data_IF_014090800566
#
_entry.id   IF_014090800566
#
_cell.length_a   1.000
_cell.length_b   1.000
_cell.length_c   1.000
_cell.angle_alpha   90.00
_cell.angle_beta   90.00
_cell.angle_gamma   90.00
#
_symmetry.space_group_name_H-M   'P 1'
#
loop_
_entity.id
_entity.type
_entity.pdbx_description
1 polymer ?
#
# COMPACT_ATOMS: atom_id res chain seq x y z
N UNK A 1 -21.43 10.03 27.59
CA UNK A 1 -20.49 9.65 28.33
C UNK A 1 -19.36 10.23 27.28
N UNK A 2 -18.72 11.47 27.57
CA UNK A 2 -17.71 11.36 27.12
C UNK A 2 -16.22 10.65 27.19
N UNK A 3 -15.38 10.82 25.82
CA UNK A 3 -13.63 9.96 26.47
C UNK A 3 -13.18 10.83 27.69
N UNK A 4 -11.98 9.46 27.92
CA UNK A 4 -11.39 9.98 28.99
C UNK A 4 -10.30 10.39 28.51
N UNK A 5 -9.08 11.50 28.56
CA UNK A 5 -7.94 11.41 28.72
C UNK A 5 -7.79 11.62 29.88
N UNK A 6 -6.58 10.79 30.48
CA UNK A 6 -5.56 11.63 31.60
C UNK A 6 -6.79 11.43 32.75
N UNK A 7 -7.79 10.74 32.95
CA UNK A 7 -9.12 10.31 33.71
C UNK A 7 -10.06 11.87 33.53
N UNK A 8 -9.87 13.00 32.75
CA UNK A 8 -10.67 14.00 32.71
C UNK A 8 -11.41 13.72 31.35
N UNK A 9 -12.82 13.95 31.13
CA UNK A 9 -13.56 14.13 30.16
C UNK A 9 -13.26 15.20 29.30
N UNK A 10 -13.32 14.58 27.87
CA UNK A 10 -13.23 15.69 26.13
C UNK A 10 -13.56 15.17 25.86
N UNK A 11 -13.90 16.65 25.00
CA UNK A 11 -14.89 16.15 23.88
C UNK A 11 -14.34 15.47 22.65
N UNK A 12 -14.94 15.29 21.74
CA UNK A 12 -15.01 14.78 20.56
C UNK A 12 -13.61 14.63 19.80
N UNK A 13 -13.34 16.32 19.55
CA UNK A 13 -12.53 17.39 18.66
C UNK A 13 -11.28 17.08 19.78
N UNK A 14 -11.00 17.27 20.81
CA UNK A 14 -10.06 16.93 21.43
C UNK A 14 -9.25 15.44 21.79
N UNK A 15 -10.59 14.09 21.78
CA UNK A 15 -9.80 13.18 21.94
C UNK A 15 -9.76 12.80 20.36
N UNK A 16 -10.12 13.09 19.04
CA UNK A 16 -9.55 13.02 17.71
C UNK A 16 -7.80 14.25 17.96
N UNK A 17 -7.51 15.25 18.19
CA UNK A 17 -6.66 15.49 18.32
C UNK A 17 -5.21 14.93 19.42
N UNK A 18 -5.34 14.94 20.31
CA UNK A 18 -4.85 13.92 20.55
C UNK A 18 -4.72 12.26 19.96
N UNK A 19 -5.57 11.85 19.60
CA UNK A 19 -5.41 10.73 19.29
C UNK A 19 -4.45 10.92 17.05
N UNK A 20 -4.44 11.86 17.10
CA UNK A 20 -3.76 12.44 15.45
C UNK A 20 -2.55 12.76 15.80
N UNK A 21 -2.05 13.49 17.08
CA UNK A 21 -0.87 13.25 17.64
C UNK A 21 0.13 12.20 18.12
N UNK A 22 -0.81 10.94 19.09
CA UNK A 22 -0.46 10.39 19.52
C UNK A 22 -0.23 8.79 18.57
N UNK A 23 -1.30 8.95 17.58
CA UNK A 23 -1.16 7.52 16.50
C UNK A 23 -0.59 8.10 15.49
N UNK A 24 -0.25 9.50 14.60
CA UNK A 24 0.40 9.91 14.06
C UNK A 24 -0.33 9.50 12.80
N UNK A 25 -1.51 8.86 12.38
CA UNK A 25 -1.91 8.20 11.21
C UNK A 25 -2.54 9.20 10.75
N UNK A 26 -2.65 9.36 9.39
CA UNK A 26 -2.90 9.96 8.05
C UNK A 26 -4.61 10.37 8.31
N UNK A 27 -4.75 9.25 8.44
CA UNK A 27 -6.74 9.27 8.61
C UNK A 27 -6.89 9.46 9.81
N UNK A 28 -6.14 9.45 11.10
CA UNK A 28 -6.77 10.11 12.38
C UNK A 28 -6.71 11.43 12.16
N UNK A 29 -5.35 11.90 11.33
CA UNK A 29 -5.22 13.41 11.66
C UNK A 29 -6.06 13.95 10.63
N UNK A 30 -6.86 13.41 9.24
CA UNK A 30 -7.76 13.73 8.41
C UNK A 30 -8.97 13.47 9.12
N UNK A 31 -9.48 12.76 9.99
CA UNK A 31 -11.06 12.96 10.65
C UNK A 31 -11.07 14.46 11.54
N UNK A 32 -9.64 14.20 12.09
CA UNK A 32 -9.52 15.73 13.10
C UNK A 32 -9.65 16.74 12.39
N UNK A 33 -8.64 17.17 11.54
CA UNK A 33 -9.25 18.69 10.43
C UNK A 33 -10.40 18.50 9.85
N UNK A 34 -11.31 17.36 9.65
CA UNK A 34 -12.66 17.51 8.83
C UNK A 34 -13.60 18.16 10.33
N UNK A 35 -13.64 17.35 10.89
CA UNK A 35 -14.30 17.68 12.42
C UNK A 35 -13.82 18.96 12.57
N UNK A 36 -12.50 19.63 12.78
CA UNK A 36 -12.55 21.24 13.14
C UNK A 36 -12.82 21.93 11.76
N UNK A 37 -13.14 22.10 10.94
CA UNK A 37 -13.60 22.27 10.02
C UNK A 37 -14.78 22.42 9.98
N UNK A 38 -15.53 21.71 10.19
CA UNK A 38 -17.62 21.26 10.09
C UNK A 38 -17.85 22.06 11.25
N UNK A 39 -17.07 22.77 12.30
CA UNK A 39 -17.19 23.58 13.74
C UNK A 39 -18.52 23.60 14.57
N UNK A 40 -19.42 22.22 13.82
CA UNK A 40 -20.82 22.52 15.09
C UNK A 40 -20.09 20.69 15.84
N UNK A 41 -20.67 21.38 17.02
CA UNK A 41 -20.68 19.83 17.83
C UNK A 41 -21.64 18.69 17.47
N UNK A 42 -21.37 17.79 17.56
CA UNK A 42 -22.45 16.54 17.10
C UNK A 42 -22.62 16.00 18.52
N UNK A 43 -24.18 16.17 18.92
CA UNK A 43 -24.36 15.85 20.51
C UNK A 43 -25.31 14.51 20.57
N UNK A 44 -26.05 14.61 19.30
CA UNK A 44 -27.46 13.73 18.81
C UNK A 44 -26.89 12.82 17.70
N UNK A 45 -28.20 11.77 17.23
CA UNK A 45 -28.62 11.50 15.88
C UNK A 45 -28.43 12.40 14.53
N UNK A 46 -29.45 13.52 14.87
CA UNK A 46 -29.62 14.66 13.66
C UNK A 46 -27.78 14.92 13.54
N UNK A 47 -27.42 15.69 14.42
CA UNK A 47 -26.04 16.39 14.36
C UNK A 47 -25.24 15.17 13.31
N UNK A 48 -25.14 13.98 14.26
CA UNK A 48 -24.30 12.97 13.56
C UNK A 48 -24.80 12.78 11.57
N UNK A 49 -26.22 12.95 11.54
CA UNK A 49 -26.62 12.75 10.10
C UNK A 49 -26.31 13.71 9.27
N UNK A 50 -26.05 15.39 10.05
CA UNK A 50 -25.92 16.63 9.48
C UNK A 50 -24.77 16.70 8.94
N UNK A 51 -23.59 15.98 9.76
CA UNK A 51 -21.88 16.01 9.55
C UNK A 51 -21.56 14.87 8.61
N UNK A 52 -22.62 13.96 8.55
CA UNK A 52 -21.94 13.37 7.66
C UNK A 52 -22.83 13.51 5.88
N UNK A 53 -24.07 14.36 5.95
CA UNK A 53 -24.34 15.26 4.88
C UNK A 53 -23.53 15.87 4.37
N UNK A 54 -22.50 17.11 5.28
CA UNK A 54 -21.58 17.52 4.96
C UNK A 54 -20.41 17.12 4.48
N UNK A 55 -19.78 16.10 5.17
CA UNK A 55 -18.70 15.50 4.48
C UNK A 55 -19.00 14.95 2.74
N UNK A 56 -20.64 14.09 2.69
CA UNK A 56 -20.70 14.30 1.18
C UNK A 56 -20.91 15.18 0.36
N UNK A 57 -21.03 16.69 0.67
CA UNK A 57 -20.77 17.53 0.31
C UNK A 57 -19.41 18.08 0.36
N UNK A 58 -18.49 17.69 0.56
CA UNK A 58 -16.60 17.82 0.85
C UNK A 58 -16.47 17.12 -0.51
N UNK A 59 -17.08 16.40 -0.67
CA UNK A 59 -16.94 14.96 -2.31
C UNK A 59 -16.37 13.83 -1.91
N UNK A 60 -16.13 13.59 -0.62
CA UNK A 60 -16.03 12.15 -0.11
C UNK A 60 -16.51 11.40 -0.44
N UNK A 61 -16.22 9.99 -0.95
CA UNK A 61 -16.50 9.14 -1.31
C UNK A 61 -17.43 8.44 0.10
N UNK A 62 -18.51 7.09 0.37
CA UNK A 62 -19.01 7.09 1.24
C UNK A 62 -17.68 5.58 2.04
N UNK A 63 -16.83 5.16 1.09
CA UNK A 63 -15.73 4.31 1.46
C UNK A 63 -14.95 4.88 2.57
N UNK A 64 -14.37 6.18 2.02
CA UNK A 64 -13.98 6.82 2.64
C UNK A 64 -14.73 7.47 4.39
N UNK A 65 -15.36 8.35 4.17
CA UNK A 65 -16.49 8.31 5.14
C UNK A 65 -16.39 7.44 6.32
N UNK A 66 -16.46 6.06 5.87
CA UNK A 66 -16.38 4.55 6.80
C UNK A 66 -15.71 4.26 6.81
N UNK A 67 -14.25 4.50 6.82
CA UNK A 67 -12.58 4.83 7.18
C UNK A 67 -12.83 5.67 8.53
N UNK A 68 -13.36 6.98 7.88
CA UNK A 68 -13.30 8.20 8.87
C UNK A 68 -14.19 8.06 10.19
N UNK A 69 -15.30 7.18 9.98
CA UNK A 69 -16.42 6.93 11.02
C UNK A 69 -15.79 5.89 12.17
N UNK A 70 -14.86 5.38 11.81
CA UNK A 70 -14.21 4.37 12.66
C UNK A 70 -13.09 5.15 13.73
N UNK A 71 -12.69 6.09 13.25
CA UNK A 71 -11.64 6.95 14.22
C UNK A 71 -12.61 7.88 14.92
N UNK A 72 -13.78 8.06 14.60
CA UNK A 72 -14.70 9.04 15.41
C UNK A 72 -15.50 8.06 16.23
N UNK A 73 -16.28 6.90 16.41
CA UNK A 73 -16.71 6.20 16.94
C UNK A 73 -15.22 6.07 18.22
N UNK A 74 -14.02 5.86 17.67
CA UNK A 74 -13.14 5.21 18.70
C UNK A 74 -12.76 6.15 19.77
N UNK A 75 -12.90 7.58 19.20
CA UNK A 75 -13.29 8.76 19.73
C UNK A 75 -14.20 9.39 20.84
N UNK A 76 -15.07 8.53 20.48
CA UNK A 76 -16.51 9.30 21.24
C UNK A 76 -16.85 8.88 22.32
N UNK A 77 -16.18 8.12 22.94
CA UNK A 77 -16.70 7.24 23.69
C UNK A 77 -18.08 6.74 24.35
N UNK A 78 -19.10 6.79 25.15
CA UNK A 78 -20.36 6.25 25.34
C UNK A 78 -21.27 6.45 23.93
N UNK A 79 -20.77 7.80 23.36
CA UNK A 79 -21.73 8.06 21.97
C UNK A 79 -21.30 7.40 20.67
N UNK A 80 -20.37 6.32 20.59
CA UNK A 80 -20.29 5.77 19.62
C UNK A 80 -21.05 5.11 18.75
N UNK A 81 -22.67 5.34 19.30
CA UNK A 81 -23.72 5.50 18.85
C UNK A 81 -23.89 6.22 17.59
N UNK A 82 -23.26 7.25 17.52
CA UNK A 82 -23.92 8.41 16.79
C UNK A 82 -22.99 8.16 15.41
N UNK A 83 -22.39 7.76 15.53
CA UNK A 83 -20.89 7.14 14.12
C UNK A 83 -20.88 5.98 13.38
N UNK A 84 -22.38 4.83 14.17
CA UNK A 84 -22.55 3.86 13.54
C UNK A 84 -23.45 3.77 12.26
N UNK A 85 -23.37 4.97 11.17
CA UNK A 85 -24.22 4.77 9.77
C UNK A 85 -23.69 3.69 9.25
N UNK A 86 -24.73 2.44 8.80
CA UNK A 86 -24.73 1.91 7.70
C UNK A 86 -24.33 2.49 6.17
N UNK A 87 -22.88 2.45 6.20
CA UNK A 87 -22.72 3.28 4.17
C UNK A 87 -23.22 2.03 3.78
N UNK A 88 -23.42 2.00 2.90
CA UNK A 88 -23.33 1.56 0.92
C UNK A 88 -22.47 1.83 0.44
N UNK A 89 -21.51 1.14 0.37
CA UNK A 89 -20.54 1.54 -0.79
C UNK A 89 -20.16 0.13 -1.83
N UNK A 90 -19.85 -0.06 -2.57
CA UNK A 90 -19.51 -1.14 -4.04
C UNK A 90 -18.06 -0.77 -4.09
N UNK A 91 -17.19 -2.02 -3.25
CA UNK A 91 -15.72 -1.75 -3.41
C UNK A 91 -15.28 -2.21 -4.73
N UNK A 92 -14.64 -1.10 -5.58
CA UNK A 92 -13.98 -1.53 -6.66
C UNK A 92 -13.37 -3.00 -6.46
N UNK A 93 -13.81 -3.55 -7.68
CA UNK A 93 -12.66 -5.17 -7.57
C UNK A 93 -11.54 -4.91 -7.45
N UNK A 94 -10.18 -5.40 -7.29
CA UNK A 94 -8.73 -5.09 -7.24
C UNK A 94 -8.95 -5.67 -8.56
N UNK A 95 -9.50 -6.72 -9.20
CA UNK A 95 -9.28 -7.04 -10.45
C UNK A 95 -9.13 -6.28 -11.72
N UNK A 96 -9.95 -5.27 -11.71
CA UNK A 96 -9.83 -4.38 -12.43
C UNK A 96 -8.90 -3.46 -12.39
N UNK A 97 -7.94 -3.65 -11.79
CA UNK A 97 -6.51 -3.28 -11.54
C UNK A 97 -5.26 -4.31 -12.20
N UNK A 98 -5.98 -5.75 -12.32
CA UNK A 98 -4.92 -6.27 -12.79
C UNK A 98 -4.15 -6.01 -14.21
N UNK A 99 -3.11 -5.78 -14.68
CA UNK A 99 -2.73 -5.85 -15.95
C UNK A 99 -2.07 -7.19 -16.24
N UNK A 100 -2.51 -7.53 -17.85
CA UNK A 100 -2.40 -8.75 -18.59
C UNK A 100 -1.03 -8.90 -18.52
N UNK A 101 -0.01 -10.09 -19.37
CA UNK A 101 1.03 -9.98 -19.64
C UNK A 101 1.69 -8.96 -20.45
N UNK A 102 0.98 -9.05 -21.50
CA UNK A 102 1.33 -8.02 -22.57
C UNK A 102 1.15 -6.79 -22.25
N UNK A 103 0.38 -5.95 -21.21
CA UNK A 103 0.44 -4.85 -20.56
C UNK A 103 1.89 -4.58 -19.88
N UNK A 104 1.95 -5.37 -19.04
CA UNK A 104 2.92 -5.50 -18.27
C UNK A 104 4.41 -5.78 -18.75
N UNK A 105 4.46 -6.40 -19.82
CA UNK A 105 5.80 -6.33 -21.18
C UNK A 105 5.87 -4.63 -21.69
N UNK A 106 4.64 -4.36 -22.03
CA UNK A 106 4.81 -2.68 -22.91
C UNK A 106 5.25 -2.19 -21.48
N UNK A 107 4.72 -1.67 -20.48
CA UNK A 107 5.22 -0.94 -19.33
C UNK A 107 6.92 -1.05 -19.23
N UNK A 108 7.04 -2.22 -18.61
CA UNK A 108 8.37 -1.92 -18.55
C UNK A 108 8.95 -1.90 -19.69
N UNK A 109 8.65 -1.92 -21.45
CA UNK A 109 9.77 -1.51 -21.67
C UNK A 109 9.72 -0.48 -22.13
N UNK A 110 8.66 0.59 -21.90
CA UNK A 110 8.23 1.69 -21.88
C UNK A 110 9.14 2.19 -20.60
N UNK A 111 8.81 2.05 -19.57
CA UNK A 111 10.27 2.41 -18.19
C UNK A 111 11.66 2.38 -18.54
N UNK A 112 12.37 1.09 -19.52
CA UNK A 112 13.72 0.70 -19.55
C UNK A 112 13.76 1.79 -20.26
N UNK A 113 13.24 2.18 -21.68
CA UNK A 113 13.51 3.06 -22.46
C UNK A 113 13.13 4.61 -22.19
N UNK A 114 12.27 5.31 -20.99
CA UNK A 114 11.86 6.43 -20.94
C UNK A 114 11.71 7.20 -19.59
N UNK A 115 12.35 5.61 -18.93
CA UNK A 115 12.02 6.19 -17.23
C UNK A 115 13.16 4.99 -16.76
N UNK A 116 14.61 4.90 -17.00
CA UNK A 116 15.35 3.92 -17.17
C UNK A 116 16.00 3.99 -15.52
N UNK A 117 15.61 5.65 -14.47
CA UNK A 117 16.09 5.15 -13.34
C UNK A 117 15.21 4.72 -12.51
N UNK A 118 13.91 4.50 -13.00
CA UNK A 118 12.60 3.49 -11.80
C UNK A 118 12.67 2.26 -12.36
N UNK A 119 13.21 2.20 -14.21
CA UNK A 119 12.69 0.75 -14.21
C UNK A 119 13.21 -0.37 -13.04
N UNK A 120 14.33 -0.60 -12.59
CA UNK A 120 14.82 -1.66 -11.48
C UNK A 120 13.65 -1.67 -10.21
N UNK A 121 12.91 -0.54 -10.05
CA UNK A 121 12.32 -0.26 -8.87
C UNK A 121 10.60 -1.27 -9.33
N UNK A 122 10.28 -0.72 -10.66
CA UNK A 122 9.15 -1.17 -10.91
C UNK A 122 9.14 -2.73 -11.76
N UNK A 123 10.38 -3.46 -12.29
CA UNK A 123 10.75 -4.74 -12.23
C UNK A 123 10.69 -5.46 -10.96
N UNK A 124 11.22 -5.44 -10.13
CA UNK A 124 11.08 -5.65 -8.74
C UNK A 124 9.67 -5.84 -8.25
N UNK A 125 8.86 -4.87 -8.61
CA UNK A 125 7.72 -4.45 -8.05
C UNK A 125 6.95 -5.41 -8.27
N UNK A 126 7.15 -5.64 -9.56
CA UNK A 126 5.71 -6.35 -10.35
C UNK A 126 6.18 -7.97 -10.63
N UNK A 127 7.55 -8.06 -10.03
CA UNK A 127 8.26 -9.72 -9.89
C UNK A 127 7.81 -10.21 -8.66
N UNK A 128 7.86 -9.05 -7.26
CA UNK A 128 7.66 -9.51 -6.04
C UNK A 128 6.27 -9.51 -5.22
N UNK A 129 6.06 -8.42 -5.75
CA UNK A 129 4.28 -7.46 -5.31
C UNK A 129 4.41 -7.06 -3.92
N UNK A 130 5.40 -6.62 -3.48
CA UNK A 130 6.02 -5.78 -2.11
C UNK A 130 5.11 -4.87 -2.07
N UNK A 131 4.64 -4.59 -0.86
CA UNK A 131 3.89 -3.24 -0.44
C UNK A 131 4.59 -2.17 -0.71
N UNK A 132 4.19 -1.28 -1.53
CA UNK A 132 4.74 0.27 -1.61
C UNK A 132 5.92 0.56 -0.27
N UNK A 133 5.51 0.56 0.65
CA UNK A 133 6.47 0.90 1.70
C UNK A 133 7.30 0.06 1.82
N UNK A 134 7.34 -1.09 1.67
CA UNK A 134 8.17 -1.80 1.90
C UNK A 134 9.73 -1.75 0.52
N UNK A 135 8.77 -1.74 -0.56
CA UNK A 135 9.84 -1.62 -2.03
C UNK A 135 10.50 -0.71 -1.55
N UNK A 136 9.44 0.84 -1.20
CA UNK A 136 10.66 2.22 -1.44
C UNK A 136 11.54 2.25 0.04
N UNK A 137 11.47 1.47 0.98
CA UNK A 137 11.98 1.13 1.80
C UNK A 137 13.27 -0.07 2.03
N UNK A 138 13.28 -0.34 0.96
CA UNK A 138 14.24 -1.61 0.48
C UNK A 138 15.90 -1.41 0.84
N UNK A 139 16.76 -2.12 1.67
CA UNK A 139 17.71 -1.51 1.43
C UNK A 139 19.20 -2.99 1.13
N UNK A 140 20.00 -2.35 0.56
CA UNK A 140 20.97 -3.13 -0.16
C UNK A 140 21.29 -4.59 1.30
N UNK A 141 21.11 -4.60 1.93
CA UNK A 141 21.68 -5.32 2.92
C UNK A 141 20.67 -6.30 2.81
N UNK A 142 19.42 -6.24 2.58
CA UNK A 142 17.88 -7.25 2.38
C UNK A 142 18.38 -8.17 1.17
N UNK A 143 18.92 -7.75 -0.13
CA UNK A 143 19.30 -8.47 -1.21
C UNK A 143 20.57 -9.69 -0.70
N UNK A 144 19.61 -10.72 -0.88
CA UNK A 144 20.92 -12.01 -0.57
C UNK A 144 21.06 -12.55 -1.75
N UNK A 145 21.88 -12.06 -2.62
CA UNK A 145 22.73 -12.32 -3.90
C UNK A 145 22.68 -13.77 -4.17
N UNK A 146 23.41 -14.83 -3.19
CA UNK A 146 24.00 -15.53 -3.63
C UNK A 146 22.59 -16.60 -3.42
N UNK A 147 21.72 -16.58 -2.24
CA UNK A 147 20.34 -17.63 -2.52
C UNK A 147 19.48 -16.44 -3.92
N UNK A 148 19.10 -16.15 -4.04
CA UNK A 148 18.36 -15.29 -5.03
C UNK A 148 17.20 -14.34 -4.23
N UNK A 149 17.31 -14.18 -3.26
CA UNK A 149 16.09 -13.64 -2.38
C UNK A 149 16.14 -12.35 -1.88
N UNK A 150 15.02 -11.45 -1.95
CA UNK A 150 15.31 -10.27 -1.04
C UNK A 150 14.45 -10.54 0.77
N UNK A 151 14.83 -9.99 1.62
CA UNK A 151 14.73 -9.80 2.54
C UNK A 151 13.52 -9.20 3.28
N UNK A 152 12.14 -8.97 3.52
CA UNK A 152 11.74 -7.94 4.69
C UNK A 152 11.26 -8.08 5.69
N UNK A 153 12.12 -7.07 5.90
CA UNK A 153 12.05 -6.81 7.13
C UNK A 153 11.20 -6.04 7.97
N UNK A 154 11.23 -4.73 7.21
CA UNK A 154 10.95 -3.49 7.54
C UNK A 154 10.06 -2.78 6.38
N UNK A 155 9.30 -1.26 6.94
CA UNK A 155 8.61 -0.74 5.39
C UNK A 155 9.33 0.67 5.69
N UNK A 156 8.99 1.58 4.71
CA UNK A 156 9.54 2.99 5.22
C UNK A 156 7.74 3.64 5.59
N UNK A 157 7.90 3.96 6.61
CA UNK A 157 6.62 5.16 7.61
C UNK A 157 6.17 6.22 6.55
N UNK A 158 4.85 6.28 6.55
CA UNK A 158 4.42 7.44 5.91
C UNK A 158 4.71 8.51 6.36
N UNK A 159 5.43 8.92 7.73
CA UNK A 159 5.20 10.26 8.44
C UNK A 159 6.34 10.76 8.67
N UNK A 160 7.66 10.01 8.08
CA UNK A 160 8.98 10.05 7.48
C UNK A 160 9.49 11.13 6.29
N UNK A 161 8.39 11.70 5.77
CA UNK A 161 8.21 12.04 4.17
C UNK A 161 8.46 14.01 4.85
N UNK A 162 8.04 14.38 5.68
CA UNK A 162 8.14 15.69 6.13
C UNK A 162 9.81 16.55 6.60
N UNK A 163 10.49 15.81 7.56
CA UNK A 163 11.44 15.83 7.71
C UNK A 163 12.70 15.44 6.84
N UNK A 164 12.64 14.88 5.83
CA UNK A 164 13.92 14.36 5.02
C UNK A 164 14.46 13.46 5.75
N UNK A 165 14.07 12.38 6.79
CA UNK A 165 14.42 11.24 7.84
C UNK A 165 13.81 10.49 6.96
N UNK A 166 14.74 9.26 6.91
CA UNK A 166 14.21 7.74 6.72
C UNK A 166 13.76 7.67 7.83
N UNK A 167 12.23 7.12 8.02
CA UNK A 167 11.63 6.29 9.71
C UNK A 167 11.40 5.09 8.96
N UNK A 168 11.99 3.96 9.74
CA UNK A 168 11.59 2.39 9.27
C UNK A 168 10.50 2.01 10.17
N UNK A 169 9.89 1.16 10.04
CA UNK A 169 8.68 0.99 11.06
C UNK A 169 8.81 -1.40 10.89
N UNK A 170 8.27 -1.47 11.62
CA UNK A 170 8.23 -3.26 11.45
C UNK A 170 7.12 -3.31 10.37
N UNK A 171 7.40 -4.88 9.14
CA UNK A 171 6.02 -4.79 8.32
C UNK A 171 4.70 -4.74 9.21
N UNK A 172 3.84 -4.92 8.48
CA UNK A 172 2.10 -4.26 8.62
C UNK A 172 2.10 -5.95 9.14
N UNK A 173 2.64 -6.82 9.24
CA UNK A 173 2.37 -8.22 9.90
C UNK A 173 3.37 -8.54 11.11
N UNK A 174 4.56 -7.99 11.46
CA UNK A 174 5.44 -7.61 12.02
C UNK A 174 6.57 -9.09 11.90
N UNK A 175 6.30 -9.67 10.78
CA UNK A 175 6.85 -10.98 10.48
C UNK A 175 7.99 -10.69 9.61
N UNK A 176 9.33 -11.44 9.53
CA UNK A 176 9.94 -11.06 8.42
C UNK A 176 9.89 -12.27 7.11
N UNK A 177 10.12 -12.04 6.19
CA UNK A 177 9.71 -12.97 5.43
C UNK A 177 10.40 -12.99 3.68
N UNK A 178 10.85 -14.03 3.17
CA UNK A 178 12.03 -13.87 2.54
C UNK A 178 10.76 -14.24 0.35
N UNK A 179 11.30 -13.16 -0.33
CA UNK A 179 10.97 -13.12 -1.54
C UNK A 179 11.71 -14.01 -2.67
N UNK A 180 11.89 -14.88 -3.39
CA UNK A 180 12.37 -15.47 -4.24
C UNK A 180 12.60 -14.30 -5.50
N UNK A 181 13.71 -14.04 -6.14
CA UNK A 181 14.33 -13.55 -7.38
C UNK A 181 14.45 -14.08 -8.08
N UNK A 182 14.19 -13.79 -9.93
CA UNK A 182 14.18 -14.02 -10.48
C UNK A 182 15.70 -13.63 -11.42
N UNK A 183 16.33 -14.64 -12.42
CA UNK A 183 18.09 -13.88 -12.50
C UNK A 183 17.64 -12.47 -13.38
N UNK A 184 16.71 -12.26 -13.85
CA UNK A 184 16.97 -11.06 -14.61
C UNK A 184 16.56 -9.96 -13.54
N UNK A 185 15.99 -10.11 -12.86
CA UNK A 185 15.92 -9.25 -11.55
C UNK A 185 16.90 -8.69 -10.71
N UNK A 186 17.93 -10.00 -10.07
CA UNK A 186 18.40 -10.32 -9.96
C UNK A 186 20.43 -9.47 -10.89
N UNK A 187 19.87 -9.21 -11.99
CA UNK A 187 20.97 -8.86 -12.63
C UNK A 187 20.28 -7.13 -12.69
N UNK A 188 19.41 -7.00 -12.77
CA UNK A 188 18.97 -5.78 -13.52
C UNK A 188 19.35 -4.87 -11.96
N UNK A 189 19.13 -5.41 -10.58
CA UNK A 189 19.42 -4.89 -9.22
C UNK A 189 21.31 -4.49 -9.26
N UNK A 190 22.36 -5.45 -9.77
CA UNK A 190 23.60 -5.42 -9.86
C UNK A 190 23.80 -3.98 -10.99
N UNK A 191 23.03 -4.48 -11.86
CA UNK A 191 23.51 -2.90 -12.63
C UNK A 191 22.79 -1.22 -12.27
N UNK A 192 21.61 -1.49 -11.60
CA UNK A 192 21.33 -0.48 -10.91
C UNK A 192 22.83 0.04 -9.81
N UNK A 193 22.85 -0.75 -8.76
CA UNK A 193 24.28 -1.05 -8.18
C UNK A 193 25.00 -0.30 -8.58
N UNK A 194 25.71 -0.67 -9.53
CA UNK A 194 26.82 -0.41 -10.69
C UNK A 194 26.69 1.16 -10.78
N UNK A 195 25.50 1.60 -10.96
CA UNK A 195 25.15 2.97 -11.89
C UNK A 195 24.86 3.59 -10.92
N UNK A 196 24.61 3.40 -9.84
CA UNK A 196 24.55 4.64 -8.48
C UNK A 196 26.15 4.75 -7.95
N UNK A 197 26.86 3.67 -8.07
CA UNK A 197 28.56 3.63 -7.48
C UNK A 197 29.08 4.65 -8.78
N UNK A 198 28.93 4.50 -10.20
CA UNK A 198 29.40 5.37 -10.83
C UNK A 198 29.03 6.54 -10.74
N UNK A 199 27.75 7.05 -10.67
CA UNK A 199 27.33 7.90 -10.59
C UNK A 199 27.83 9.18 -8.80
N UNK A 200 28.60 8.10 -8.28
CA UNK A 200 28.26 8.72 -6.48
C UNK A 200 27.82 9.37 -5.96
N UNK A 201 26.54 8.21 -6.22
CA UNK A 201 25.25 8.18 -4.99
C UNK A 201 25.73 8.00 -4.01
N UNK A 202 25.29 8.55 -2.69
CA UNK A 202 25.46 8.05 -1.62
C UNK A 202 23.99 8.29 -0.90
N UNK A 203 23.39 7.26 -0.38
CA UNK A 203 22.58 7.07 0.70
C UNK A 203 22.97 6.57 1.83
N UNK A 204 23.01 7.21 3.04
CA UNK A 204 23.50 6.86 4.43
C UNK A 204 22.41 6.04 5.18
N UNK A 205 21.29 5.92 4.49
CA UNK A 205 20.50 4.59 4.88
C UNK A 205 20.61 3.42 3.95
N UNK A 206 20.98 2.96 3.12
CA UNK A 206 21.45 2.06 1.93
C UNK A 206 20.42 1.55 1.13
N UNK A 207 20.01 2.82 1.08
CA UNK A 207 18.36 2.20 0.02
C UNK A 207 18.52 1.91 -1.18
N UNK A 208 18.10 0.76 -1.91
CA UNK A 208 18.11 0.71 -3.37
C UNK A 208 17.72 1.62 -3.94
N UNK A 209 16.38 2.33 -3.61
CA UNK A 209 15.54 3.00 -4.58
C UNK A 209 15.70 4.10 -4.36
N UNK A 210 16.72 5.02 -5.06
CA UNK A 210 16.58 6.77 -4.65
C UNK A 210 16.04 7.39 -5.28
N UNK A 211 16.06 9.05 -5.01
CA UNK A 211 15.18 9.69 -6.25
C UNK A 211 16.91 10.26 -7.17
N UNK A 212 15.98 10.62 -8.42
CA UNK A 212 17.66 11.25 -8.89
C UNK A 212 18.13 12.08 -8.82
N UNK A 213 17.43 12.99 -8.25
CA UNK A 213 17.91 14.41 -8.32
C UNK A 213 18.65 14.60 -7.04
N UNK A 214 17.87 14.14 -5.92
CA UNK A 214 18.72 14.91 -4.51
C UNK A 214 19.21 13.68 -4.12
N UNK A 215 18.99 12.06 -4.12
CA UNK A 215 19.62 10.96 -4.04
C UNK A 215 19.10 10.61 -2.72
N UNK A 216 17.58 11.40 -2.51
CA UNK A 216 17.47 10.93 -0.79
C UNK A 216 15.85 10.18 -1.31
N UNK A 217 15.43 9.38 -0.37
CA UNK A 217 13.73 8.45 -0.26
C UNK A 217 12.94 9.08 -1.55
N UNK A 218 12.83 8.04 -2.00
CA UNK A 218 11.39 7.86 -3.43
C UNK A 218 10.19 8.39 -2.83
N UNK A 219 9.78 9.57 -3.34
CA UNK A 219 8.11 9.66 -2.48
C UNK A 219 7.26 8.93 -3.19
N UNK A 220 6.11 8.54 -2.96
CA UNK A 220 4.90 7.90 -3.21
C UNK A 220 4.39 8.87 -4.21
N UNK A 221 4.23 10.25 -4.58
CA UNK A 221 3.65 11.07 -5.79
C UNK A 221 4.88 11.14 -6.74
N UNK A 222 6.12 10.55 -6.45
CA UNK A 222 6.72 10.32 -8.07
C UNK A 222 6.52 9.28 -8.41
N UNK A 223 7.10 8.17 -7.52
CA UNK A 223 6.87 6.31 -8.52
C UNK A 223 5.58 6.79 -8.96
N UNK A 224 4.20 7.69 -7.92
CA UNK A 224 2.65 7.65 -8.61
C UNK A 224 2.84 8.14 -10.49
N UNK A 225 3.45 9.39 -10.17
CA UNK A 225 3.55 10.24 -11.83
C UNK A 225 4.23 8.79 -12.62
N UNK A 226 5.44 8.54 -12.52
CA UNK A 226 5.99 7.99 -13.35
C UNK A 226 5.45 7.01 -13.84
N UNK A 227 4.76 5.61 -13.10
CA UNK A 227 3.40 4.82 -13.13
C UNK A 227 2.69 5.46 -14.10
N UNK A 228 1.72 6.33 -13.90
CA UNK A 228 0.99 6.81 -15.15
C UNK A 228 1.03 7.47 -15.84
N UNK A 229 2.25 8.27 -15.91
CA UNK A 229 2.92 8.48 -17.98
C UNK A 229 3.08 7.25 -18.54
N UNK A 230 3.94 6.46 -18.02
CA UNK A 230 4.15 4.64 -18.11
C UNK A 230 2.84 4.37 -18.78
N UNK A 231 1.98 4.20 -18.17
CA UNK A 231 0.37 3.75 -18.20
C UNK A 231 0.17 4.74 -19.67
N UNK A 232 0.05 5.66 -19.80
CA UNK A 232 -0.49 6.97 -20.75
C UNK A 232 0.44 6.80 -21.87
N UNK A 233 1.74 6.43 -21.89
CA UNK A 233 2.45 6.39 -23.31
C UNK A 233 1.99 5.11 -23.79
N UNK A 234 1.65 3.83 -22.81
CA UNK A 234 1.80 2.71 -23.30
C UNK A 234 -0.11 2.57 -24.14
N UNK A 235 -0.72 3.59 -24.01
CA UNK A 235 -2.00 3.87 -24.56
C UNK A 235 -3.13 3.15 -23.33
N UNK A 236 -2.91 2.31 -22.22
CA UNK A 236 -3.45 1.89 -21.09
C UNK A 236 -4.62 3.04 -20.30
N UNK A 237 -5.29 2.37 -20.09
CA UNK A 237 -6.13 2.60 -18.92
C UNK A 237 -5.64 3.07 -17.40
N UNK A 238 -5.77 4.16 -17.05
CA UNK A 238 -5.34 4.52 -15.67
C UNK A 238 -5.82 3.10 -14.20
N UNK A 239 -4.52 2.77 -14.10
CA UNK A 239 -4.62 1.85 -12.84
C UNK A 239 -3.72 2.68 -11.66
N UNK A 240 -4.37 2.05 -10.42
CA UNK A 240 -3.64 2.55 -8.95
C UNK A 240 -2.30 2.14 -9.33
N UNK A 241 -1.27 2.89 -8.28
CA UNK A 241 0.38 2.07 -8.25
C UNK A 241 0.31 0.97 -7.28
N UNK A 242 -0.98 0.62 -6.80
CA UNK A 242 -1.29 -0.98 -6.01
C UNK A 242 -1.33 -2.21 -6.81
N UNK A 243 -1.60 -1.71 -8.32
CA UNK A 243 -1.82 -2.68 -9.25
C UNK A 243 -0.73 -3.61 -9.27
N UNK A 244 0.41 -3.23 -9.44
CA UNK A 244 1.84 -4.00 -9.42
C UNK A 244 1.68 -5.12 -8.79
N UNK A 245 1.59 -5.18 -7.62
CA UNK A 245 0.92 -6.09 -6.40
C UNK A 245 0.26 -6.70 -6.82
N UNK A 246 -1.42 -6.39 -7.50
CA UNK A 246 -2.33 -7.03 -7.80
C UNK A 246 -2.39 -8.30 -8.95
N UNK A 247 -1.33 -7.58 -10.13
CA UNK A 247 -0.90 -8.13 -11.09
C UNK A 247 -0.09 -9.65 -10.57
N UNK A 248 1.13 -9.31 -9.90
CA UNK A 248 1.64 -10.44 -9.29
C UNK A 248 1.38 -11.48 -9.04
N UNK A 249 0.30 -11.18 -7.59
CA UNK A 249 -0.48 -12.13 -6.89
C UNK A 249 -1.77 -12.80 -7.99
N UNK A 250 -2.45 -11.97 -8.84
CA UNK A 250 -2.80 -12.72 -9.63
C UNK A 250 -2.36 -13.62 -10.81
N UNK A 251 -1.37 -13.41 -11.22
CA UNK A 251 -0.77 -13.94 -12.39
C UNK A 251 0.25 -15.28 -11.55
N UNK A 252 0.70 -15.07 -10.40
CA UNK A 252 1.37 -15.82 -9.74
C UNK A 252 0.75 -17.32 -8.75
N UNK A 253 -0.85 -16.84 -8.75
CA UNK A 253 -1.66 -17.53 -8.22
C UNK A 253 -2.49 -18.41 -9.34
N UNK A 254 -2.60 -17.83 -10.89
CA UNK A 254 -3.03 -18.42 -11.63
C UNK A 254 -1.76 -19.72 -12.43
N UNK A 255 -0.53 -19.65 -11.84
CA UNK A 255 0.60 -20.15 -12.47
C UNK A 255 0.27 -21.66 -11.56
N UNK A 256 -0.47 -21.60 -10.55
CA UNK A 256 -0.62 -22.86 -9.81
C UNK A 256 0.34 -22.66 -8.46
N UNK A 257 0.95 -21.74 -7.98
CA UNK A 257 1.74 -21.44 -6.65
C UNK A 257 0.54 -22.13 -5.69
N UNK A 258 0.93 -22.62 -4.63
CA UNK A 258 0.92 -22.24 -3.70
C UNK A 258 0.05 -20.91 -2.68
N UNK A 259 -1.91 -21.06 -2.70
CA UNK A 259 -2.01 -20.09 -1.83
C UNK A 259 -1.85 -19.97 -0.60
N UNK A 260 -0.98 -20.66 0.00
CA UNK A 260 -0.42 -20.39 1.25
C UNK A 260 1.12 -20.12 1.44
N UNK A 261 1.51 -20.45 -0.21
CA UNK A 261 3.31 -20.02 0.19
C UNK A 261 3.30 -18.85 -0.45
N UNK A 262 2.05 -18.32 -1.64
CA UNK A 262 1.65 -17.04 -1.68
C UNK A 262 1.36 -15.98 -1.29
N UNK A 263 0.62 -15.99 -0.30
CA UNK A 263 0.30 -15.86 1.01
C UNK A 263 1.29 -15.52 2.45
N UNK A 264 1.59 -16.34 2.46
CA UNK A 264 2.88 -15.84 2.93
C UNK A 264 4.29 -15.26 2.77
N UNK A 265 4.97 -15.48 1.36
CA UNK A 265 5.57 -14.13 0.42
C UNK A 265 4.90 -12.81 0.32
N UNK A 266 3.77 -12.77 0.19
CA UNK A 266 2.80 -11.82 0.09
C UNK A 266 2.62 -11.00 1.42
N UNK A 267 2.70 -11.66 2.46
CA UNK A 267 2.24 -11.18 3.64
C UNK A 267 1.20 -10.88 3.87
N UNK A 268 0.00 -11.60 3.57
CA UNK A 268 -1.40 -11.91 3.84
C UNK A 268 -1.66 -13.33 4.45
N UNK A 269 -2.84 -13.18 5.08
CA UNK A 269 -3.07 -14.28 5.12
C UNK A 269 -4.05 -14.48 4.25
N UNK A 270 -4.10 -16.48 3.98
CA UNK A 270 -4.25 -17.16 2.71
C UNK A 270 -5.79 -16.81 2.40
N UNK A 271 -6.75 -17.02 3.60
CA UNK A 271 -8.05 -16.33 3.31
C UNK A 271 -8.20 -15.06 2.45
N UNK A 272 -7.05 -13.98 3.09
CA UNK A 272 -7.39 -12.88 2.13
C UNK A 272 -7.17 -13.02 1.11
N UNK A 273 -6.34 -13.51 0.35
CA UNK A 273 -5.83 -14.09 -0.85
C UNK A 273 -6.60 -14.84 -1.45
N UNK A 274 -7.39 -15.09 -1.41
CA UNK A 274 -8.37 -16.32 -2.19
C UNK A 274 -9.37 -15.50 -2.38
N UNK A 275 -9.50 -14.76 -1.41
CA UNK A 275 -10.92 -13.96 -1.17
C UNK A 275 -10.99 -12.89 -2.47
N UNK A 276 -9.59 -12.28 -2.73
CA UNK A 276 -9.37 -11.29 -3.08
C UNK A 276 -8.85 -11.57 -4.90
N UNK A 277 -7.94 -12.65 -4.92
CA UNK A 277 -7.89 -12.82 -6.47
C UNK A 277 -7.78 -14.51 -6.74
N UNK A 278 -8.64 -15.29 -6.03
CA UNK A 278 -8.61 -16.44 -6.69
C UNK A 278 -10.14 -16.45 -7.65
N UNK A 279 -9.60 -16.68 -8.75
CA UNK A 279 -11.26 -17.14 -9.92
C UNK A 279 -11.21 -18.35 -9.72
N UNK A 280 -12.69 -19.21 -9.90
CA UNK A 280 -12.65 -19.89 -10.29
C UNK A 280 -11.95 -20.55 -11.56
N UNK A 281 -11.50 -21.33 -12.25
CA UNK A 281 -10.88 -21.68 -13.63
C UNK A 281 -12.08 -22.84 -14.58
N UNK A 282 -13.56 -22.58 -13.77
CA UNK A 282 -14.49 -23.65 -14.73
C UNK A 282 -13.42 -25.08 -14.92
N UNK A 283 -12.52 -25.51 -14.36
CA UNK A 283 -11.70 -26.58 -14.84
C UNK A 283 -11.33 -27.45 -12.95
N UNK A 284 -11.93 -28.28 -12.81
CA UNK A 284 -11.89 -29.49 -11.88
C UNK A 284 -11.39 -30.55 -12.89
N UNK A 285 -10.03 -30.67 -11.53
CA UNK A 285 -9.25 -31.66 -12.50
C UNK A 285 -9.50 -33.11 -10.97
N UNK A 286 -9.93 -34.06 -11.54
CA UNK A 286 -10.39 -35.08 -10.70
C UNK A 286 -9.30 -35.72 -10.43
N UNK A 287 -9.15 -36.60 -9.44
CA UNK A 287 -8.13 -37.23 -8.86
C UNK A 287 -7.92 -38.61 -9.77
N UNK A 288 -6.80 -39.49 -10.37
CA UNK A 288 -7.13 -40.58 -10.79
C UNK A 288 -6.44 -41.62 -9.67
N UNK A 289 -7.25 -42.76 -9.68
CA UNK A 289 -6.58 -43.57 -8.28
C UNK A 289 -6.05 -45.35 -9.47
N UNK A 290 -5.83 -44.98 -10.46
CA UNK A 290 -5.51 -46.35 -10.88
C UNK A 290 -4.22 -46.07 -10.10
N UNK A 291 -3.68 -47.40 -10.03
CA UNK A 291 -2.32 -48.17 -9.43
C UNK A 291 -1.62 -47.96 -11.06
N UNK A 292 -0.44 -47.54 -10.87
CA UNK A 292 0.38 -47.89 -12.17
C UNK A 292 0.88 -49.34 -12.17
#
# INVERSE_FOLDING_TARGET
YQPLINGKEVGLLEALRVRAETKRQAAAIHAYRLLQRYGKPIRNRSDAEGFLGWLRAEGLSDCTIAGLMTHYRQCSGGNRHLFSHKLKWQRRSVLSDVLSVEEIQAVLADLETNEPWYYPLFLLWLSTGLRNAEIRGLTWDCIRWEEGEVLVMKSLRRDGYSSGKVEWAPTKTGKERVVPLTPQVLETLRQHQQQMEQLGVYDPYGLVFVTPTSYGNIYDHLVGRVWHRSLERCGLKPRRLYAQRHSFLSHALAMGNSPADLAAAAGHSTKMLLDTYAKPTGRLKMPSWQTA
#
